data_IF_898196642620
#
_entry.id   IF_898196642620
#
_cell.length_a   1.000
_cell.length_b   1.000
_cell.length_c   1.000
_cell.angle_alpha   90.00
_cell.angle_beta   90.00
_cell.angle_gamma   90.00
#
_symmetry.space_group_name_H-M   'P 1'
#
loop_
_entity.id
_entity.type
_entity.pdbx_description
1 polymer ?
#
# COMPACT_ATOMS: atom_id res chain seq x y z
N UNK A 1 -17.88 -32.85 7.51
CA UNK A 1 -17.69 -31.41 7.58
C UNK A 1 -16.16 -31.06 7.57
N UNK A 2 -15.82 -30.38 6.89
CA UNK A 2 -14.21 -30.41 6.72
C UNK A 2 -13.69 -29.31 8.13
N UNK A 3 -12.65 -30.08 8.68
CA UNK A 3 -12.24 -28.90 9.85
C UNK A 3 -11.66 -27.88 9.20
N UNK A 4 -12.01 -26.38 9.68
CA UNK A 4 -11.44 -25.42 9.72
C UNK A 4 -10.13 -25.51 10.57
N UNK A 5 -9.00 -25.76 9.72
CA UNK A 5 -7.40 -26.22 10.36
C UNK A 5 -7.12 -23.81 10.82
N UNK A 6 -6.85 -24.20 12.42
CA UNK A 6 -6.90 -22.92 12.71
C UNK A 6 -4.90 -22.70 12.52
N UNK A 7 -5.22 -22.05 11.33
CA UNK A 7 -3.29 -21.49 11.27
C UNK A 7 -2.98 -20.86 11.95
N UNK A 8 -1.91 -21.11 12.79
CA UNK A 8 -1.20 -20.44 13.74
C UNK A 8 -0.41 -19.45 12.92
N UNK A 9 -0.25 -17.99 14.09
CA UNK A 9 0.65 -16.94 13.30
C UNK A 9 1.91 -17.23 12.57
N UNK A 10 2.87 -18.50 13.29
CA UNK A 10 3.55 -18.96 13.04
C UNK A 10 3.44 -19.35 11.27
N UNK A 11 2.62 -20.16 11.42
CA UNK A 11 2.22 -20.87 9.51
C UNK A 11 1.88 -19.76 8.69
N UNK A 12 1.44 -18.49 8.89
CA UNK A 12 1.09 -17.74 8.02
C UNK A 12 2.00 -17.00 7.92
N UNK A 13 3.49 -16.56 9.09
CA UNK A 13 4.34 -15.95 9.08
C UNK A 13 5.32 -16.85 7.71
N UNK A 14 5.42 -17.89 8.00
CA UNK A 14 6.18 -18.84 6.80
C UNK A 14 5.93 -18.80 5.60
N UNK A 15 4.27 -19.11 5.49
CA UNK A 15 3.82 -18.57 4.12
C UNK A 15 4.25 -17.34 3.21
N UNK A 16 4.41 -16.75 4.29
CA UNK A 16 4.82 -15.17 3.53
C UNK A 16 6.25 -14.59 3.02
N UNK A 17 7.03 -15.82 3.20
CA UNK A 17 8.74 -15.89 2.71
C UNK A 17 8.98 -16.32 1.50
N UNK A 18 7.77 -16.91 0.71
CA UNK A 18 7.94 -17.34 -0.71
C UNK A 18 7.71 -16.78 -1.47
N UNK A 19 7.60 -15.10 -1.43
CA UNK A 19 7.41 -14.08 -2.24
C UNK A 19 8.51 -13.26 -2.42
N UNK A 20 9.41 -12.62 -3.74
CA UNK A 20 10.06 -11.96 -4.18
C UNK A 20 9.89 -10.67 -3.32
N UNK A 21 11.36 -10.50 -2.61
CA UNK A 21 11.49 -9.20 -2.10
C UNK A 21 11.90 -8.25 -2.71
N UNK A 22 11.10 -6.97 -2.88
CA UNK A 22 11.78 -5.62 -3.41
C UNK A 22 13.13 -5.50 -2.60
N UNK A 23 13.86 -4.93 -2.55
CA UNK A 23 15.03 -4.52 -2.28
C UNK A 23 14.78 -3.52 -1.22
N UNK A 24 14.79 -3.15 0.52
CA UNK A 24 14.95 -2.27 1.16
C UNK A 24 12.89 -2.52 1.42
N UNK A 25 12.19 -3.41 1.43
CA UNK A 25 11.08 -3.33 1.89
C UNK A 25 10.92 -4.89 2.24
N UNK A 26 10.16 -4.93 3.58
CA UNK A 26 10.82 -6.42 4.01
C UNK A 26 9.23 -7.10 4.72
N UNK A 27 8.29 -8.18 4.55
CA UNK A 27 6.99 -8.06 4.71
C UNK A 27 7.43 -8.78 5.88
N UNK A 28 6.39 -8.47 7.00
CA UNK A 28 6.24 -8.88 8.54
C UNK A 28 5.52 -7.39 9.20
N UNK A 29 5.41 -7.57 10.41
CA UNK A 29 4.32 -6.74 11.27
C UNK A 29 5.35 -6.58 12.06
N UNK A 30 4.88 -5.05 11.87
CA UNK A 30 5.85 -3.93 13.11
C UNK A 30 4.69 -2.73 14.08
N UNK A 31 5.60 -2.84 15.33
CA UNK A 31 4.62 -1.99 16.48
C UNK A 31 4.92 -0.53 15.96
N UNK A 32 3.71 -0.07 16.39
CA UNK A 32 3.56 1.10 16.13
C UNK A 32 2.57 1.86 17.28
N UNK A 33 3.00 3.31 17.36
CA UNK A 33 1.75 3.95 18.26
C UNK A 33 0.57 3.62 18.97
N UNK A 34 0.08 2.87 17.96
CA UNK A 34 -1.18 3.07 17.76
C UNK A 34 -1.87 1.32 17.79
N UNK A 35 -0.75 0.39 17.28
CA UNK A 35 -0.82 -0.68 17.74
C UNK A 35 0.02 -1.30 16.60
N UNK A 36 -0.33 -2.39 15.68
CA UNK A 36 0.59 -2.88 14.50
C UNK A 36 0.34 -2.62 13.25
N UNK A 37 0.97 -2.28 12.72
CA UNK A 37 1.42 -2.04 11.16
C UNK A 37 2.13 -3.28 10.69
N UNK A 38 1.15 -4.04 9.58
CA UNK A 38 1.33 -5.23 8.73
C UNK A 38 2.05 -4.77 7.23
N UNK A 39 2.96 -5.42 6.74
CA UNK A 39 3.68 -5.12 5.35
C UNK A 39 3.60 -6.83 5.00
N UNK A 40 2.56 -6.81 3.81
CA UNK A 40 2.17 -8.30 3.36
C UNK A 40 2.27 -7.35 1.45
N UNK A 41 3.17 -8.56 0.68
CA UNK A 41 2.94 -8.69 -0.86
C UNK A 41 1.46 -8.86 -0.98
N UNK A 42 1.17 -8.32 -2.14
CA UNK A 42 -0.30 -8.39 -2.61
C UNK A 42 -0.78 -9.70 -3.42
N UNK A 43 0.58 -10.53 -4.10
CA UNK A 43 -0.12 -11.74 -4.29
C UNK A 43 -0.15 -11.18 -5.87
N UNK A 44 -0.30 -10.13 -6.69
CA UNK A 44 -0.69 -10.13 -8.16
C UNK A 44 0.21 -9.50 -8.85
N UNK A 45 1.16 -8.32 -8.02
CA UNK A 45 2.48 -7.47 -8.52
C UNK A 45 3.65 -8.07 -7.77
N UNK A 46 4.87 -8.50 -8.47
CA UNK A 46 6.14 -8.64 -8.40
C UNK A 46 6.32 -7.68 -6.89
N UNK A 47 6.24 -5.89 -7.04
CA UNK A 47 6.40 -5.66 -6.36
C UNK A 47 5.27 -4.60 -5.85
N UNK A 48 4.29 -5.01 -5.58
CA UNK A 48 3.29 -4.74 -4.83
C UNK A 48 2.74 -5.30 -3.61
N UNK A 49 2.89 -4.01 -2.66
CA UNK A 49 2.68 -4.58 -1.22
C UNK A 49 1.18 -3.97 -0.77
N UNK A 50 0.99 -4.31 0.36
CA UNK A 50 -0.12 -4.12 1.20
C UNK A 50 0.29 -3.38 2.61
N UNK A 51 0.14 -2.57 2.79
CA UNK A 51 0.45 -1.92 4.74
C UNK A 51 -1.16 -2.30 5.15
N UNK A 52 -1.16 -2.88 6.07
CA UNK A 52 -2.84 -2.76 7.36
C UNK A 52 -1.76 -2.25 8.70
N UNK A 53 -2.75 -1.30 9.06
CA UNK A 53 -3.11 -1.07 10.31
C UNK A 53 -4.05 -1.86 11.27
N UNK A 54 -3.47 -2.24 12.32
CA UNK A 54 -4.70 -3.28 12.89
C UNK A 54 -5.61 -4.18 12.23
N UNK A 55 -4.98 -4.68 11.35
CA UNK A 55 -5.31 -6.32 10.49
C UNK A 55 -6.65 -4.94 9.12
N UNK A 56 -6.70 -4.25 8.96
CA UNK A 56 -7.19 -3.23 8.49
C UNK A 56 -6.36 -2.83 6.73
N UNK A 57 -6.41 -3.22 5.85
CA UNK A 57 -5.91 -2.46 4.75
C UNK A 57 -6.02 -1.01 4.26
N UNK A 58 -5.31 -0.55 4.50
CA UNK A 58 -4.96 0.80 4.67
C UNK A 58 -4.18 1.57 3.07
N UNK A 59 -3.24 1.04 2.77
CA UNK A 59 -2.79 1.38 1.80
C UNK A 59 -2.07 0.42 0.96
N UNK A 60 -2.10 0.31 -0.83
CA UNK A 60 -1.29 -0.65 -1.31
C UNK A 60 -0.41 0.52 -2.47
N UNK A 61 0.92 -0.01 -2.46
CA UNK A 61 1.59 0.14 -3.44
C UNK A 61 2.11 -0.47 -4.52
N UNK A 62 2.69 -0.12 -5.62
CA UNK A 62 3.52 -1.18 -6.74
C UNK A 62 4.85 -0.39 -6.51
N UNK A 63 6.45 -0.82 -6.13
CA UNK A 63 7.74 -0.34 -5.64
C UNK A 63 7.98 0.13 -7.57
N UNK A 64 8.47 1.24 -8.17
CA UNK A 64 8.68 1.93 -9.14
C UNK A 64 7.85 1.51 -9.97
N UNK A 65 6.43 1.69 -9.73
CA UNK A 65 5.22 1.72 -10.03
C UNK A 65 3.60 2.64 -9.48
N UNK A 66 4.48 4.32 -9.58
CA UNK A 66 4.00 4.93 -8.68
C UNK A 66 2.35 5.32 -9.16
N UNK A 67 2.48 5.47 -10.39
CA UNK A 67 1.30 5.93 -10.75
C UNK A 67 0.23 5.19 -11.25
N UNK A 68 0.29 3.57 -10.77
CA UNK A 68 -0.63 2.55 -10.65
C UNK A 68 -1.34 2.61 -8.87
N UNK A 69 -2.37 2.66 -9.03
CA UNK A 69 -3.09 3.11 -7.93
C UNK A 69 -4.51 1.52 -7.90
N UNK A 70 -4.04 0.70 -6.96
CA UNK A 70 -5.42 -0.31 -7.14
C UNK A 70 -6.85 -0.43 -6.52
N UNK A 71 -6.16 0.47 -5.10
CA UNK A 71 -7.73 0.78 -4.65
C UNK A 71 -8.71 1.82 -5.45
N UNK A 72 -9.57 1.81 -5.72
CA UNK A 72 -10.55 2.37 -6.64
C UNK A 72 -10.84 3.75 -6.03
N UNK A 73 -11.08 4.04 -4.74
CA UNK A 73 -11.23 5.49 -4.53
C UNK A 73 -10.23 6.43 -4.02
N UNK A 74 -9.12 5.42 -4.33
CA UNK A 74 -7.40 6.38 -4.58
C UNK A 74 -7.32 6.45 -6.39
N UNK A 75 -8.20 6.21 -7.52
CA UNK A 75 -8.14 6.14 -8.87
C UNK A 75 -9.00 7.51 -8.54
N UNK A 76 -10.33 7.44 -8.45
CA UNK A 76 -11.07 8.55 -8.46
C UNK A 76 -10.46 9.84 -8.05
N UNK A 77 -9.53 9.82 -6.56
CA UNK A 77 -9.00 10.59 -5.89
C UNK A 77 -8.03 11.43 -7.39
N UNK A 78 -7.31 10.21 -7.75
CA UNK A 78 -6.31 10.83 -8.99
C UNK A 78 -6.96 11.38 -9.75
N UNK A 79 -8.37 10.80 -10.27
CA UNK A 79 -8.89 11.37 -11.50
C UNK A 79 -9.14 13.07 -11.10
N UNK A 80 -9.84 13.42 -10.16
CA UNK A 80 -10.37 14.71 -9.64
C UNK A 80 -8.49 15.61 -9.64
N UNK A 81 -7.43 15.31 -8.98
CA UNK A 81 -6.34 15.54 -9.17
C UNK A 81 -5.83 16.33 -10.02
N UNK A 82 -5.79 15.00 -11.09
CA UNK A 82 -5.17 15.36 -12.23
C UNK A 82 -5.80 16.53 -13.27
N UNK A 83 -6.92 16.50 -13.50
CA UNK A 83 -8.32 17.14 -13.91
C UNK A 83 -8.21 18.81 -13.16
N UNK A 84 -7.85 18.51 -11.46
CA UNK A 84 -7.70 20.77 -11.77
C UNK A 84 -6.65 21.17 -11.92
N UNK A 85 -5.08 19.92 -11.51
CA UNK A 85 -3.54 20.64 -11.87
C UNK A 85 -3.75 20.42 -13.50
N UNK A 86 -4.05 20.37 -14.49
CA UNK A 86 -4.00 20.40 -15.15
C UNK A 86 -4.97 21.81 -15.89
N UNK A 87 -5.92 21.94 -15.68
CA UNK A 87 -6.77 23.03 -15.59
C UNK A 87 -6.53 24.50 -14.93
N UNK A 88 -5.74 24.38 -13.72
CA UNK A 88 -5.59 25.18 -12.97
C UNK A 88 -4.23 25.56 -12.35
N UNK A 89 -3.02 24.56 -12.33
CA UNK A 89 -2.18 24.84 -11.52
C UNK A 89 -1.20 24.64 -12.77
N UNK A 90 0.03 25.04 -12.11
CA UNK A 90 1.28 24.92 -13.07
C UNK A 90 1.62 23.31 -12.74
N UNK A 91 2.10 22.53 -13.25
CA UNK A 91 2.36 21.14 -12.67
C UNK A 91 4.04 21.12 -11.99
N UNK A 92 4.97 22.08 -12.95
CA UNK A 92 6.08 22.20 -12.77
C UNK A 92 6.31 23.13 -11.32
N UNK A 93 5.42 23.55 -11.29
CA UNK A 93 5.41 24.29 -9.93
C UNK A 93 4.95 24.10 -8.23
N UNK A 94 4.59 22.85 -8.60
CA UNK A 94 2.88 21.91 -7.80
C UNK A 94 4.02 21.83 -6.45
N UNK A 95 3.35 22.27 -5.54
CA UNK A 95 3.57 21.41 -4.17
C UNK A 95 2.34 21.37 -3.57
N UNK A 96 2.41 20.21 -2.93
CA UNK A 96 1.00 18.96 -2.34
C UNK A 96 1.78 18.83 -0.79
N UNK A 97 0.61 19.28 -0.22
CA UNK A 97 0.42 18.68 1.51
C UNK A 97 -0.24 17.55 1.84
N UNK A 98 -0.24 16.65 2.50
CA UNK A 98 -0.68 15.38 2.51
C UNK A 98 -0.92 15.07 3.85
N UNK A 99 -2.07 15.59 4.45
CA UNK A 99 -2.41 15.14 5.83
C UNK A 99 -3.00 13.47 6.39
N UNK A 100 -1.72 12.64 6.67
CA UNK A 100 -1.72 11.51 7.46
C UNK A 100 -1.56 10.78 5.45
N UNK A 101 -0.85 10.11 5.73
CA UNK A 101 -0.36 9.70 4.25
C UNK A 101 -0.29 7.89 3.80
N UNK A 102 -0.74 7.06 4.92
CA UNK A 102 -0.43 5.63 5.00
C UNK A 102 0.69 5.47 4.66
N UNK A 103 1.58 4.63 3.50
CA UNK A 103 2.37 4.05 3.07
C UNK A 103 2.53 5.26 1.41
N UNK A 104 1.74 6.39 1.87
CA UNK A 104 2.41 7.95 0.82
C UNK A 104 1.45 7.12 -0.79
N UNK A 105 0.63 6.34 -1.06
CA UNK A 105 0.17 5.94 -2.33
C UNK A 105 0.05 7.51 -3.40
N UNK A 106 -1.36 7.96 -2.96
CA UNK A 106 -1.56 9.29 -3.40
C UNK A 106 0.17 10.74 -3.48
N UNK A 107 1.00 10.65 -2.63
CA UNK A 107 2.10 11.37 -2.60
C UNK A 107 3.19 10.81 -3.45
N UNK A 108 3.24 9.32 -3.97
CA UNK A 108 3.87 9.09 -4.75
C UNK A 108 3.33 8.92 -6.14
N UNK A 109 2.17 9.05 -6.41
CA UNK A 109 1.18 8.99 -7.66
C UNK A 109 1.31 10.96 -7.80
N UNK A 110 1.50 11.76 -7.57
CA UNK A 110 1.90 13.04 -7.84
C UNK A 110 2.86 13.68 -8.28
#
# INVERSE_FOLDING_TARGET
MAKKKNRTAASRRAERSEYPHTPGAAAGVYPISTGEAELVPDGYHADGWLLLINGVQSSHVIVGQPRMLDFEYMRWIAAVLDSHIQTHLNPDKLRLTHLGGGACSLARYC
#
